data_IF_469629431977
#
_entry.id   IF_469629431977
#
_cell.length_a   1.000
_cell.length_b   1.000
_cell.length_c   1.000
_cell.angle_alpha   90.00
_cell.angle_beta   90.00
_cell.angle_gamma   90.00
#
_symmetry.space_group_name_H-M   'P 1'
#
loop_
_entity.id
_entity.type
_entity.pdbx_description
1 polymer ?
#
# COMPACT_ATOMS: atom_id res chain seq x y z
N UNK A 1 -53.14 -1.66 -8.87
CA UNK A 1 -51.84 -2.72 -9.80
C UNK A 1 -51.60 -2.06 -11.00
N UNK A 2 -50.43 -0.96 -10.95
CA UNK A 2 -49.94 -0.38 -11.66
C UNK A 2 -48.28 -0.11 -11.94
N UNK A 3 -48.09 -0.66 -13.23
CA UNK A 3 -46.80 -0.58 -13.32
C UNK A 3 -46.52 1.19 -13.04
N UNK A 4 -45.15 0.76 -12.45
CA UNK A 4 -43.90 2.20 -12.45
C UNK A 4 -42.87 2.06 -13.52
N UNK A 5 -42.82 2.66 -14.49
CA UNK A 5 -41.81 2.76 -15.66
C UNK A 5 -40.55 4.19 -15.15
N UNK A 6 -39.21 3.07 -15.33
CA UNK A 6 -37.84 4.44 -15.53
C UNK A 6 -38.80 5.80 -15.97
N UNK A 7 -37.87 6.35 -14.80
CA UNK A 7 -37.26 7.93 -15.02
C UNK A 7 -36.10 8.34 -14.95
N UNK A 8 -35.28 8.60 -15.47
CA UNK A 8 -34.60 10.17 -15.78
C UNK A 8 -33.06 10.10 -16.18
N UNK A 9 -33.34 10.30 -17.28
CA UNK A 9 -32.01 10.41 -18.14
C UNK A 9 -32.03 11.77 -18.82
N UNK A 10 -31.36 12.65 -18.78
CA UNK A 10 -30.66 13.94 -19.26
C UNK A 10 -31.08 15.41 -18.71
N UNK A 11 -29.97 16.05 -17.85
CA UNK A 11 -30.07 17.08 -18.19
C UNK A 11 -28.26 17.70 -17.89
N UNK A 12 -28.32 17.99 -19.49
CA UNK A 12 -26.46 18.08 -20.35
C UNK A 12 -27.24 19.27 -21.50
N UNK A 13 -27.17 20.86 -21.07
CA UNK A 13 -26.96 20.86 -22.35
C UNK A 13 -27.04 22.67 -21.70
N UNK A 14 -25.82 23.61 -21.93
CA UNK A 14 -25.84 25.22 -21.97
C UNK A 14 -25.18 25.61 -20.80
N UNK A 15 -23.75 26.00 -20.89
CA UNK A 15 -22.61 27.31 -20.56
C UNK A 15 -21.40 26.92 -21.03
N UNK A 16 -21.40 27.95 -22.79
CA UNK A 16 -20.40 28.15 -23.46
C UNK A 16 -19.88 29.67 -23.12
N UNK A 17 -18.81 29.58 -22.85
CA UNK A 17 -17.81 31.02 -22.95
C UNK A 17 -17.90 32.36 -21.67
N UNK A 18 -17.37 31.86 -20.88
CA UNK A 18 -16.18 32.46 -20.44
C UNK A 18 -15.00 31.78 -20.55
N UNK A 19 -14.00 32.45 -20.69
CA UNK A 19 -12.39 31.88 -20.60
C UNK A 19 -12.10 31.98 -19.16
N UNK A 20 -12.41 31.26 -18.10
CA UNK A 20 -12.00 31.36 -16.71
C UNK A 20 -10.14 30.14 -17.11
N UNK A 21 -9.42 30.80 -16.72
CA UNK A 21 -8.39 30.80 -16.47
C UNK A 21 -8.81 29.33 -15.85
N UNK A 22 -8.41 27.92 -15.83
CA UNK A 22 -8.52 26.98 -15.25
C UNK A 22 -7.58 26.95 -14.27
N UNK A 23 -8.11 27.74 -12.69
CA UNK A 23 -7.23 27.27 -11.71
C UNK A 23 -6.82 26.53 -11.47
N UNK A 24 -5.03 26.37 -11.22
CA UNK A 24 -4.54 24.90 -10.45
C UNK A 24 -5.46 24.55 -9.63
N UNK A 25 -5.62 23.17 -9.90
CA UNK A 25 -6.31 22.22 -8.83
C UNK A 25 -5.45 22.89 -7.08
N UNK A 26 -6.42 23.02 -5.88
CA UNK A 26 -5.76 23.26 -5.07
C UNK A 26 -5.42 22.32 -4.20
N UNK A 27 -3.93 22.73 -3.97
CA UNK A 27 -2.79 21.52 -3.00
C UNK A 27 -3.72 20.20 -2.48
N UNK A 28 -2.96 19.49 -2.84
CA UNK A 28 -4.02 18.04 -1.89
C UNK A 28 -3.22 18.25 -0.47
N UNK A 29 -2.42 18.94 -0.06
CA UNK A 29 -2.19 19.12 1.63
C UNK A 29 -2.09 20.65 1.63
N UNK A 30 -2.59 20.72 3.17
CA UNK A 30 -3.13 21.96 3.79
C UNK A 30 -2.51 22.15 5.19
N UNK A 31 -1.59 23.07 5.28
CA UNK A 31 -1.07 23.50 6.57
C UNK A 31 -2.25 23.30 7.98
N UNK A 32 -1.86 23.14 8.59
CA UNK A 32 -2.36 22.61 10.54
C UNK A 32 -1.60 23.23 11.15
N UNK A 33 -2.09 23.32 12.51
CA UNK A 33 -1.40 23.20 13.50
C UNK A 33 -1.73 22.02 14.73
N UNK A 34 -0.30 21.83 15.17
CA UNK A 34 -0.24 21.25 16.06
C UNK A 34 -1.48 20.97 16.86
N UNK A 35 -2.33 19.81 17.11
CA UNK A 35 -3.60 19.96 18.30
C UNK A 35 -3.30 19.41 19.60
N UNK A 36 -3.83 19.59 20.49
CA UNK A 36 -3.32 19.41 21.96
C UNK A 36 -3.91 17.50 22.23
N UNK A 37 -4.63 16.75 20.97
CA UNK A 37 -4.63 15.42 20.70
C UNK A 37 -3.59 14.24 20.10
N UNK A 38 -3.07 15.46 19.47
CA UNK A 38 -1.69 14.63 18.50
C UNK A 38 -0.47 14.94 19.93
N UNK A 39 -0.29 15.67 20.48
CA UNK A 39 0.77 15.91 21.56
C UNK A 39 0.45 14.96 22.69
N UNK A 40 -1.05 14.66 23.07
CA UNK A 40 -1.03 13.51 24.37
C UNK A 40 -1.45 12.03 23.85
N UNK A 41 -1.70 11.67 22.46
CA UNK A 41 -2.09 10.67 21.96
C UNK A 41 -0.66 9.52 22.71
N UNK A 42 -0.32 8.11 22.98
CA UNK A 42 0.49 7.38 22.98
C UNK A 42 0.70 7.22 21.76
N UNK A 43 2.30 7.69 22.03
CA UNK A 43 2.95 7.55 20.11
C UNK A 43 3.24 6.10 20.82
N UNK A 44 4.05 5.74 19.59
CA UNK A 44 3.78 4.32 19.13
C UNK A 44 5.02 4.03 20.23
N UNK A 45 5.00 3.01 21.48
CA UNK A 45 6.44 2.74 22.03
C UNK A 45 7.04 2.15 21.53
N UNK A 46 7.06 1.39 20.22
CA UNK A 46 7.52 0.71 19.33
C UNK A 46 8.45 1.67 18.62
N UNK A 47 8.21 2.65 18.02
CA UNK A 47 9.10 3.75 17.65
C UNK A 47 10.48 3.68 18.91
N UNK A 48 10.07 4.51 19.69
CA UNK A 48 11.11 4.93 20.73
C UNK A 48 12.11 3.47 21.22
N UNK A 49 11.20 2.35 21.52
CA UNK A 49 12.21 1.18 21.67
C UNK A 49 12.90 0.77 20.74
N UNK A 50 12.46 1.20 19.70
CA UNK A 50 13.24 0.69 18.22
C UNK A 50 14.31 1.33 17.68
N UNK A 51 14.47 2.80 18.32
CA UNK A 51 15.01 3.96 17.53
C UNK A 51 16.33 3.76 16.46
N UNK A 52 17.01 2.92 16.81
CA UNK A 52 18.01 2.71 16.41
C UNK A 52 17.36 2.20 14.97
N UNK A 53 17.23 1.06 14.95
CA UNK A 53 16.86 0.36 13.85
C UNK A 53 15.64 1.57 12.89
N UNK A 54 14.67 2.26 13.37
CA UNK A 54 14.26 3.67 12.86
C UNK A 54 15.24 4.12 12.19
N UNK A 55 16.16 4.59 13.11
CA UNK A 55 17.19 5.64 12.53
C UNK A 55 18.12 4.58 11.20
N UNK A 56 18.35 3.80 11.11
CA UNK A 56 18.93 2.70 9.95
C UNK A 56 17.82 2.47 9.04
N UNK A 57 16.50 2.13 8.96
CA UNK A 57 15.23 2.90 7.64
C UNK A 57 15.62 4.03 7.27
N UNK A 58 15.36 5.23 7.85
CA UNK A 58 15.64 6.32 7.77
C UNK A 58 17.01 6.77 6.64
N UNK A 59 17.89 5.94 6.79
CA UNK A 59 19.42 6.19 6.12
C UNK A 59 19.00 5.47 4.30
N UNK A 60 18.16 4.50 4.13
CA UNK A 60 17.84 3.85 3.05
C UNK A 60 16.66 4.71 2.46
N UNK A 61 15.94 5.40 3.13
CA UNK A 61 15.00 6.49 2.54
C UNK A 61 15.59 8.03 2.15
N UNK A 62 16.70 8.18 3.18
CA UNK A 62 17.42 9.05 2.32
C UNK A 62 18.17 9.13 1.19
N UNK A 63 18.89 7.84 1.22
CA UNK A 63 19.46 7.26 0.09
C UNK A 63 18.44 7.51 -1.32
N UNK A 64 17.25 7.13 -0.85
CA UNK A 64 16.08 7.03 -2.25
C UNK A 64 15.94 8.68 -2.43
N UNK A 65 16.08 9.85 -1.39
CA UNK A 65 15.74 10.84 -2.06
C UNK A 65 16.82 12.22 -2.73
N UNK A 66 18.10 11.50 -2.43
CA UNK A 66 19.12 11.90 -3.19
C UNK A 66 19.72 10.97 -4.76
N UNK A 67 18.65 10.57 -5.14
CA UNK A 67 18.18 9.72 -6.74
C UNK A 67 17.06 10.44 -7.79
N UNK A 68 17.60 10.39 -8.72
CA UNK A 68 17.01 10.96 -9.96
C UNK A 68 15.34 10.65 -10.13
N UNK A 69 15.25 9.45 -9.56
CA UNK A 69 13.88 8.99 -9.09
C UNK A 69 12.80 9.70 -7.94
N UNK A 70 13.70 10.73 -6.91
CA UNK A 70 12.85 11.35 -6.21
C UNK A 70 12.66 12.66 -6.93
N UNK A 71 13.67 13.45 -7.83
CA UNK A 71 14.12 14.18 -8.74
C UNK A 71 12.52 14.03 -9.38
N UNK A 72 12.47 13.17 -10.21
CA UNK A 72 11.60 13.20 -10.87
C UNK A 72 10.32 12.86 -10.16
N UNK A 73 10.16 12.56 -9.02
CA UNK A 73 8.76 12.56 -8.47
C UNK A 73 8.58 13.59 -8.10
N UNK A 74 9.49 14.61 -7.47
CA UNK A 74 9.32 15.69 -7.10
C UNK A 74 8.96 17.30 -8.01
N UNK A 75 9.63 16.64 -8.84
CA UNK A 75 9.25 17.56 -10.02
C UNK A 75 7.44 17.75 -10.70
N UNK A 76 7.05 16.32 -10.79
CA UNK A 76 5.94 16.06 -11.20
C UNK A 76 4.28 16.38 -10.50
N UNK A 77 5.38 16.68 -8.40
CA UNK A 77 4.49 16.57 -7.49
C UNK A 77 4.22 18.47 -7.07
N UNK A 78 4.62 19.24 -7.47
CA UNK A 78 4.19 20.75 -7.37
C UNK A 78 3.55 21.05 -6.20
N UNK A 79 4.34 20.23 -4.86
CA UNK A 79 4.00 20.19 -3.86
C UNK A 79 4.74 21.32 -2.81
N UNK A 80 4.89 22.69 -3.09
CA UNK A 80 5.71 23.42 -2.00
C UNK A 80 4.55 23.43 -0.71
N UNK A 81 5.39 23.06 0.45
CA UNK A 81 6.23 23.21 0.84
C UNK A 81 7.38 21.71 0.74
N UNK A 82 7.06 21.05 0.13
CA UNK A 82 7.85 19.39 0.01
C UNK A 82 8.55 18.96 -1.35
N UNK A 83 9.67 19.53 -1.19
CA UNK A 83 10.58 19.04 -2.06
C UNK A 83 11.69 18.21 -1.96
N UNK A 84 12.39 17.40 -2.83
CA UNK A 84 13.50 16.08 -2.53
C UNK A 84 14.33 16.61 -1.18
N UNK A 85 14.45 18.09 -1.22
CA UNK A 85 15.56 18.52 -0.86
C UNK A 85 15.04 18.59 0.69
N UNK A 86 13.62 19.54 0.66
CA UNK A 86 13.11 19.73 2.27
C UNK A 86 12.95 18.91 2.94
N UNK A 87 11.87 17.45 1.65
CA UNK A 87 11.73 16.55 2.81
C UNK A 87 13.37 15.61 3.70
N UNK A 88 14.53 15.48 2.66
CA UNK A 88 15.80 15.14 2.78
C UNK A 88 16.11 15.90 4.10
N UNK A 89 16.29 17.06 4.12
CA UNK A 89 16.40 17.77 5.52
C UNK A 89 15.34 17.82 6.47
N UNK A 90 14.39 17.48 6.31
CA UNK A 90 12.97 17.04 7.44
C UNK A 90 13.34 15.54 8.20
N UNK A 91 14.17 15.00 7.29
CA UNK A 91 14.37 13.15 7.69
C UNK A 91 16.06 13.26 8.28
N UNK A 92 16.80 14.10 7.70
CA UNK A 92 18.38 14.09 8.41
C UNK A 92 17.63 14.85 10.41
N UNK A 93 16.83 15.63 10.26
CA UNK A 93 16.64 16.34 11.35
C UNK A 93 16.25 15.49 12.47
N UNK A 94 15.41 15.33 11.92
CA UNK A 94 14.00 13.99 12.54
C UNK A 94 15.13 12.73 12.64
N UNK A 95 15.81 12.77 12.39
CA UNK A 95 16.90 11.42 12.58
C UNK A 95 17.86 11.68 13.92
N UNK A 96 18.37 12.82 13.78
CA UNK A 96 19.30 13.54 14.94
C UNK A 96 18.40 13.68 15.97
N UNK A 97 17.26 14.34 16.10
CA UNK A 97 16.35 14.74 17.13
C UNK A 97 16.26 13.32 17.94
N UNK A 98 15.99 12.30 17.15
CA UNK A 98 15.63 10.77 17.25
C UNK A 98 16.44 10.50 18.32
N UNK A 99 17.75 10.01 18.07
CA UNK A 99 18.71 9.33 18.76
C UNK A 99 19.31 10.52 19.70
N UNK A 100 19.37 11.74 19.75
CA UNK A 100 19.83 12.65 20.63
C UNK A 100 19.15 12.85 21.97
N UNK A 101 17.72 12.52 21.58
CA UNK A 101 16.61 12.64 22.63
C UNK A 101 16.76 11.78 23.55
N UNK A 102 17.17 11.97 25.02
CA UNK A 102 16.94 10.94 26.45
C UNK A 102 15.32 10.60 26.57
N UNK A 103 14.76 11.35 26.11
CA UNK A 103 13.11 11.05 26.68
C UNK A 103 12.32 10.93 25.73
N UNK A 104 10.99 9.97 25.11
CA UNK A 104 9.98 10.74 24.26
C UNK A 104 9.51 11.97 24.53
N UNK A 105 9.20 12.43 26.15
CA UNK A 105 8.67 13.90 25.85
C UNK A 105 9.63 14.76 25.10
N UNK A 106 10.69 14.96 25.30
CA UNK A 106 11.75 15.61 24.93
C UNK A 106 11.80 16.07 23.67
N UNK A 107 11.83 14.38 23.02
CA UNK A 107 11.80 14.24 21.16
C UNK A 107 10.40 14.95 20.81
N UNK A 108 9.44 14.52 21.58
CA UNK A 108 8.22 15.43 20.82
C UNK A 108 7.64 16.69 21.06
N UNK A 109 8.60 17.41 22.25
CA UNK A 109 8.55 18.44 22.21
C UNK A 109 9.28 19.53 21.25
N UNK A 110 10.77 18.72 20.82
CA UNK A 110 11.31 19.68 19.88
C UNK A 110 10.90 19.35 18.38
N UNK A 111 10.10 18.11 17.84
CA UNK A 111 9.57 17.84 17.08
C UNK A 111 8.46 18.83 16.49
N UNK A 112 7.86 19.14 17.67
CA UNK A 112 6.99 20.24 17.24
C UNK A 112 6.90 21.53 17.31
N UNK A 113 8.10 21.90 17.91
CA UNK A 113 9.08 23.00 17.93
C UNK A 113 9.36 23.22 16.59
N UNK A 114 10.03 22.05 15.92
CA UNK A 114 10.57 22.70 14.46
C UNK A 114 10.13 22.28 13.79
N UNK A 115 8.64 21.56 13.41
CA UNK A 115 8.34 20.80 11.98
C UNK A 115 6.76 21.36 12.11
N UNK A 116 6.29 21.54 11.08
CA UNK A 116 5.16 21.99 10.75
C UNK A 116 4.58 20.94 10.05
N UNK A 117 2.83 20.68 10.59
CA UNK A 117 2.13 19.80 10.07
C UNK A 117 1.38 20.14 8.95
N UNK A 118 1.14 18.92 7.80
CA UNK A 118 0.48 19.21 6.72
C UNK A 118 -0.73 18.23 6.51
N UNK A 119 -2.24 18.28 6.40
CA UNK A 119 -2.92 17.12 6.12
C UNK A 119 -3.52 17.21 4.77
N UNK A 120 -3.91 16.16 4.41
CA UNK A 120 -4.08 15.96 2.98
C UNK A 120 -5.82 16.30 3.08
N UNK A 121 -6.07 16.49 2.04
CA UNK A 121 -7.84 17.28 2.15
C UNK A 121 -8.56 15.78 2.04
N UNK A 122 -7.82 14.77 1.79
CA UNK A 122 -9.13 13.45 1.82
C UNK A 122 -9.74 13.60 0.88
N UNK A 123 -11.02 12.50 0.49
CA UNK A 123 -12.09 12.42 -0.34
C UNK A 123 -12.85 13.07 0.19
N UNK A 124 -13.34 13.76 1.05
CA UNK A 124 -13.77 14.97 1.82
C UNK A 124 -13.67 15.91 1.43
N UNK A 125 -12.80 16.65 1.05
CA UNK A 125 -12.41 17.76 1.27
C UNK A 125 -12.00 18.46 2.82
N UNK A 126 -12.51 17.31 4.09
CA UNK A 126 -12.24 17.84 5.18
C UNK A 126 -10.93 16.81 6.12
N UNK A 127 -9.97 16.45 5.28
CA UNK A 127 -9.09 15.88 5.19
C UNK A 127 -8.62 14.42 6.04
N UNK A 128 -10.16 13.74 6.03
CA UNK A 128 -10.00 12.62 6.24
C UNK A 128 -9.29 11.58 5.40
N UNK A 129 -8.83 10.32 6.05
CA UNK A 129 -7.95 9.48 5.09
C UNK A 129 -8.88 8.13 5.66
N UNK A 130 -8.75 7.29 4.49
CA UNK A 130 -9.20 5.65 4.98
C UNK A 130 -8.25 5.10 4.97
N UNK A 131 -7.98 4.27 6.16
CA UNK A 131 -7.01 3.50 6.39
C UNK A 131 -7.19 1.91 5.69
N UNK A 132 -6.29 1.34 5.14
CA UNK A 132 -6.27 -0.04 5.34
C UNK A 132 -4.86 -0.92 5.94
N UNK A 133 -4.92 -1.96 5.51
CA UNK A 133 -3.70 -2.76 5.99
C UNK A 133 -3.06 -3.69 5.18
N UNK A 134 -1.89 -3.69 5.02
CA UNK A 134 -1.18 -4.52 3.96
C UNK A 134 0.04 -5.38 4.76
N UNK A 135 0.61 -6.59 3.98
CA UNK A 135 1.69 -7.57 4.71
C UNK A 135 2.66 -7.81 3.46
N UNK A 136 3.40 -8.63 4.19
CA UNK A 136 3.99 -9.56 3.29
C UNK A 136 3.73 -10.91 3.89
N UNK A 137 2.99 -12.02 2.65
CA UNK A 137 2.34 -13.33 2.97
C UNK A 137 3.51 -14.20 3.09
N UNK A 138 3.06 -15.32 4.25
CA UNK A 138 4.53 -15.88 3.70
C UNK A 138 3.78 -17.68 3.74
N UNK A 139 4.12 -17.98 2.39
CA UNK A 139 3.26 -19.88 1.84
C UNK A 139 3.91 -20.44 1.67
N UNK A 140 3.26 -21.92 1.43
CA UNK A 140 4.34 -23.21 0.89
C UNK A 140 4.35 -22.72 -0.54
N UNK A 141 5.02 -23.23 -1.13
CA UNK A 141 5.07 -23.27 -2.87
C UNK A 141 5.95 -24.85 -3.04
N UNK A 142 5.89 -24.95 -4.49
CA UNK A 142 7.14 -26.00 -5.11
C UNK A 142 7.34 -24.88 -6.46
N UNK A 143 8.34 -25.31 -6.99
CA UNK A 143 9.43 -25.23 -7.47
C UNK A 143 9.09 -25.72 -8.83
N UNK A 144 8.08 -27.06 -8.98
CA UNK A 144 7.50 -27.38 -10.26
C UNK A 144 6.25 -27.80 -9.96
N UNK A 145 5.38 -28.10 -11.01
CA UNK A 145 4.01 -28.03 -10.79
C UNK A 145 3.82 -29.65 -10.68
N UNK A 146 2.95 -29.66 -9.31
CA UNK A 146 2.22 -31.29 -8.78
C UNK A 146 0.96 -31.08 -8.94
N UNK A 147 0.32 -31.96 -8.62
CA UNK A 147 -0.76 -32.48 -8.39
C UNK A 147 -1.42 -31.24 -7.09
N UNK A 148 -0.98 -31.13 -5.97
CA UNK A 148 -1.00 -30.13 -5.17
C UNK A 148 -0.59 -28.74 -5.27
N UNK A 149 0.59 -28.25 -6.00
CA UNK A 149 0.66 -26.68 -6.22
C UNK A 149 0.37 -26.99 -7.72
N UNK A 150 -0.33 -26.09 -7.77
CA UNK A 150 -1.05 -26.21 -9.67
C UNK A 150 -1.02 -24.62 -10.10
N UNK A 151 -0.98 -23.58 -9.30
CA UNK A 151 -1.60 -22.25 -9.52
C UNK A 151 0.15 -21.45 -9.27
N UNK A 152 0.59 -21.03 -10.44
CA UNK A 152 1.32 -20.39 -10.77
C UNK A 152 1.64 -18.86 -10.66
N UNK A 153 3.06 -18.43 -10.14
CA UNK A 153 3.22 -17.04 -10.39
C UNK A 153 3.95 -16.77 -11.49
N UNK A 154 4.28 -15.46 -12.27
CA UNK A 154 5.23 -15.28 -13.60
C UNK A 154 6.15 -14.59 -12.45
N UNK A 155 7.34 -14.71 -13.81
CA UNK A 155 8.10 -13.44 -13.98
C UNK A 155 7.24 -12.97 -15.45
N UNK A 156 8.05 -11.49 -15.18
CA UNK A 156 8.18 -10.37 -16.15
C UNK A 156 8.21 -11.02 -17.64
N UNK A 157 7.34 -11.42 -18.72
CA UNK A 157 8.43 -11.50 -19.92
C UNK A 157 9.06 -10.74 -20.65
N UNK A 158 10.00 -10.96 -21.11
CA UNK A 158 11.39 -10.09 -21.52
C UNK A 158 10.44 -8.85 -22.68
N UNK A 159 9.34 -9.54 -22.88
CA UNK A 159 8.95 -8.16 -23.84
C UNK A 159 7.93 -7.86 -23.82
N UNK A 160 7.44 -7.75 -22.45
CA UNK A 160 6.44 -7.36 -21.85
C UNK A 160 6.53 -5.70 -22.24
N UNK A 161 7.31 -4.69 -22.38
CA UNK A 161 7.39 -3.28 -23.10
C UNK A 161 7.06 -3.32 -24.36
N UNK A 162 6.80 -4.12 -25.06
CA UNK A 162 6.45 -4.08 -26.76
C UNK A 162 4.98 -5.00 -26.62
N UNK A 163 4.45 -5.20 -25.32
CA UNK A 163 3.29 -5.40 -25.29
C UNK A 163 1.71 -4.48 -26.00
N UNK A 164 0.73 -4.40 -26.92
CA UNK A 164 0.36 -3.38 -27.20
C UNK A 164 -0.74 -3.26 -26.12
N UNK A 165 -1.21 -2.08 -26.10
CA UNK A 165 -2.55 -1.48 -24.70
C UNK A 165 -3.87 -1.59 -25.81
N UNK A 166 -4.91 -1.95 -25.12
CA UNK A 166 -4.54 -2.80 -23.69
C UNK A 166 -3.81 -4.19 -23.53
N UNK A 167 -3.41 -3.89 -22.41
CA UNK A 167 -2.53 -5.76 -22.20
C UNK A 167 -3.42 -6.92 -22.65
N UNK A 168 -3.04 -8.13 -22.61
CA UNK A 168 -3.84 -9.18 -22.23
C UNK A 168 -4.65 -8.99 -20.93
N UNK A 169 -5.61 -10.15 -20.04
CA UNK A 169 -6.57 -9.52 -19.68
C UNK A 169 -6.39 -10.49 -18.69
N UNK A 170 -6.26 -11.04 -17.14
CA UNK A 170 -5.92 -12.04 -16.39
C UNK A 170 -6.37 -13.58 -16.79
N UNK A 171 -7.48 -13.65 -17.41
CA UNK A 171 -8.09 -14.64 -18.19
C UNK A 171 -7.39 -15.32 -19.11
N UNK A 172 -6.75 -14.04 -20.09
CA UNK A 172 -5.92 -14.59 -21.13
C UNK A 172 -4.54 -15.17 -20.69
N UNK A 173 -4.23 -14.68 -20.01
CA UNK A 173 -2.85 -14.72 -19.04
C UNK A 173 -2.87 -15.93 -18.43
N UNK A 174 -3.27 -15.84 -17.15
CA UNK A 174 -3.36 -17.55 -16.31
C UNK A 174 -4.55 -18.53 -16.49
N UNK A 175 -5.49 -18.23 -17.89
CA UNK A 175 -6.59 -19.14 -17.89
C UNK A 175 -7.70 -19.08 -16.73
N UNK A 176 -9.26 -19.58 -16.80
CA UNK A 176 -10.15 -19.49 -16.51
C UNK A 176 -9.99 -19.93 -14.97
N UNK A 177 -9.24 -21.37 -14.61
CA UNK A 177 -9.28 -21.91 -13.45
C UNK A 177 -7.56 -21.40 -12.47
N UNK A 178 -6.99 -20.32 -13.10
CA UNK A 178 -5.57 -20.44 -13.05
C UNK A 178 -5.03 -20.81 -12.72
N UNK A 179 -5.00 -21.82 -13.57
CA UNK A 179 -3.51 -22.87 -13.75
C UNK A 179 -2.54 -22.95 -14.49
N UNK A 180 -2.63 -21.79 -15.46
CA UNK A 180 -2.17 -21.08 -16.34
C UNK A 180 -2.23 -21.37 -18.32
N UNK A 181 -2.30 -20.33 -19.42
CA UNK A 181 -2.64 -20.44 -20.11
C UNK A 181 -0.96 -21.49 -20.91
N UNK A 182 -1.73 -22.95 -20.99
CA UNK A 182 -0.65 -23.66 -21.89
C UNK A 182 -0.15 -22.88 -23.73
N UNK A 183 -1.47 -22.37 -24.22
CA UNK A 183 -0.78 -21.58 -25.00
C UNK A 183 -0.28 -20.01 -24.93
N UNK A 184 -0.72 -19.22 -23.55
CA UNK A 184 -0.47 -18.23 -23.73
C UNK A 184 1.08 -17.78 -23.40
N UNK A 185 1.34 -16.33 -23.88
CA UNK A 185 2.41 -15.81 -23.59
C UNK A 185 3.34 -16.07 -22.32
N UNK A 186 2.45 -16.33 -20.90
CA UNK A 186 3.30 -16.95 -19.83
C UNK A 186 4.56 -18.06 -19.63
N UNK A 187 3.91 -19.22 -20.72
CA UNK A 187 4.04 -20.65 -20.63
C UNK A 187 5.73 -20.37 -20.14
N UNK A 188 6.32 -21.12 -19.57
CA UNK A 188 7.58 -21.36 -18.94
C UNK A 188 8.21 -20.19 -18.08
N UNK A 189 7.56 -18.94 -18.03
CA UNK A 189 8.04 -17.87 -17.01
C UNK A 189 7.58 -17.65 -15.64
N UNK A 190 6.82 -19.43 -14.91
CA UNK A 190 6.86 -19.55 -13.99
C UNK A 190 7.71 -19.35 -13.09
N UNK A 191 7.50 -19.02 -11.83
CA UNK A 191 8.70 -18.62 -11.05
C UNK A 191 8.51 -19.54 -9.43
N UNK A 192 6.91 -19.99 -8.95
CA UNK A 192 6.78 -20.48 -8.28
C UNK A 192 5.27 -21.19 -8.31
N UNK A 193 5.19 -21.99 -7.96
CA UNK A 193 3.54 -22.86 -8.00
C UNK A 193 3.48 -23.24 -6.67
N UNK A 194 1.67 -22.30 -5.75
CA UNK A 194 1.09 -22.41 -5.22
C UNK A 194 -0.38 -23.82 -5.11
N UNK A 195 -0.26 -23.76 -4.04
CA UNK A 195 -1.70 -24.69 -3.48
C UNK A 195 -3.17 -24.15 -3.64
N UNK A 196 -2.65 -22.90 -3.50
CA UNK A 196 -4.31 -22.27 -3.67
C UNK A 196 -4.40 -21.27 -4.64
N UNK A 197 -5.20 -21.09 -5.35
CA UNK A 197 -5.33 -19.62 -6.05
C UNK A 197 -5.25 -18.75 -5.58
N UNK A 198 -6.42 -18.81 -4.06
CA UNK A 198 -6.61 -17.47 -3.34
C UNK A 198 -5.33 -17.08 -2.86
N UNK A 199 -4.06 -17.95 -2.31
CA UNK A 199 -2.69 -17.22 -1.86
C UNK A 199 -1.65 -16.87 -3.47
N UNK A 200 -2.46 -17.22 -4.24
CA UNK A 200 -1.35 -16.98 -5.54
C UNK A 200 -1.84 -15.23 -5.64
N UNK A 201 -3.31 -15.15 -6.00
CA UNK A 201 -3.75 -13.84 -6.27
C UNK A 201 -3.60 -13.08 -4.87
N UNK A 202 -3.45 -13.51 -3.56
CA UNK A 202 -2.94 -12.46 -2.41
C UNK A 202 -1.75 -12.10 -3.06
N UNK A 203 -0.50 -12.94 -3.13
CA UNK A 203 0.43 -12.45 -3.92
C UNK A 203 0.15 -11.52 -4.69
N UNK A 204 -0.18 -11.28 -5.66
CA UNK A 204 -1.12 -10.24 -6.50
C UNK A 204 -1.43 -9.04 -5.82
N UNK A 205 -2.37 -9.25 -4.52
CA UNK A 205 -3.16 -7.77 -4.34
C UNK A 205 -1.93 -7.14 -3.27
N UNK A 206 -0.80 -8.37 -2.68
CA UNK A 206 0.18 -7.57 -1.75
C UNK A 206 1.43 -7.28 -2.39
N UNK A 207 1.15 -7.53 -3.25
CA UNK A 207 2.84 -7.43 -4.34
C UNK A 207 4.46 -7.90 -4.25
N UNK A 208 4.23 -8.72 -2.88
CA UNK A 208 5.41 -9.23 -2.58
C UNK A 208 4.96 -10.22 -1.86
N UNK A 209 6.11 -11.80 -1.32
CA UNK A 209 5.59 -12.98 -0.55
C UNK A 209 6.93 -13.26 -0.32
N UNK A 210 7.29 -14.03 0.94
CA UNK A 210 8.10 -15.20 1.14
C UNK A 210 7.15 -16.19 0.74
N UNK A 211 8.38 -17.46 0.38
CA UNK A 211 7.97 -18.11 0.01
C UNK A 211 8.82 -19.70 0.27
N UNK A 212 8.18 -20.80 1.11
CA UNK A 212 8.72 -21.67 1.37
C UNK A 212 8.82 -22.72 0.50
N UNK A 213 9.53 -23.00 0.44
CA UNK A 213 9.29 -24.37 -0.67
C UNK A 213 9.50 -25.93 -0.18
N UNK A 214 8.69 -26.67 -0.81
CA UNK A 214 8.61 -28.58 -0.51
C UNK A 214 9.83 -28.65 -0.92
N UNK A 215 10.55 -29.79 -0.05
CA UNK A 215 12.10 -29.69 0.22
C UNK A 215 12.82 -28.68 -0.05
N UNK A 216 12.55 -27.57 0.63
CA UNK A 216 13.40 -27.07 1.68
C UNK A 216 13.71 -25.23 0.61
N UNK A 217 14.23 -24.58 1.02
CA UNK A 217 14.79 -23.29 0.45
C UNK A 217 13.69 -22.15 0.55
N UNK A 218 13.88 -21.22 1.04
CA UNK A 218 13.12 -19.56 0.99
C UNK A 218 13.51 -18.80 -0.15
N UNK A 219 12.34 -17.91 -0.88
CA UNK A 219 12.77 -17.07 -1.42
C UNK A 219 11.57 -15.99 -1.18
N UNK A 220 12.27 -14.80 -1.19
CA UNK A 220 11.61 -13.68 -1.35
C UNK A 220 11.08 -13.27 -2.59
N UNK A 221 9.96 -12.79 -3.20
CA UNK A 221 9.39 -12.26 -4.54
C UNK A 221 8.66 -10.99 -4.04
N UNK A 222 8.83 -10.24 -5.22
CA UNK A 222 8.03 -8.74 -5.24
C UNK A 222 8.24 -8.57 -6.25
N UNK A 223 7.48 -7.59 -6.83
CA UNK A 223 6.45 -6.45 -8.04
C UNK A 223 7.82 -6.45 -8.77
N UNK A 224 7.49 -7.02 -10.19
CA UNK A 224 8.16 -6.96 -11.34
C UNK A 224 7.27 -6.41 -12.55
N UNK A 225 6.29 -5.49 -12.48
CA UNK A 225 5.46 -5.17 -13.26
C UNK A 225 4.14 -5.09 -13.29
N UNK A 226 3.06 -4.66 -13.91
CA UNK A 226 1.53 -4.97 -13.86
C UNK A 226 0.70 -4.68 -15.13
N UNK A 227 0.07 -5.63 -15.69
CA UNK A 227 -1.18 -5.18 -16.80
C UNK A 227 -1.42 -3.82 -16.55
N UNK A 228 -1.77 -3.06 -17.73
CA UNK A 228 -2.37 -1.63 -17.61
C UNK A 228 -3.82 -1.39 -17.14
N UNK A 229 -4.73 -2.96 -16.60
CA UNK A 229 -5.96 -2.64 -16.23
C UNK A 229 -6.07 -2.28 -14.44
N UNK A 230 -6.69 -1.42 -14.20
CA UNK A 230 -6.57 -1.32 -12.49
C UNK A 230 -7.03 -1.95 -11.86
N UNK A 231 -6.94 -1.86 -10.66
CA UNK A 231 -7.33 -3.02 -9.69
C UNK A 231 -8.90 -3.41 -9.27
N UNK A 232 -9.25 -4.25 -9.22
CA UNK A 232 -10.38 -4.36 -8.85
C UNK A 232 -10.45 -5.28 -7.79
N UNK A 233 -11.30 -5.33 -6.67
CA UNK A 233 -11.31 -6.29 -5.68
C UNK A 233 -12.33 -7.37 -6.05
N UNK A 234 -12.64 -8.46 -5.16
CA UNK A 234 -13.84 -8.95 -4.86
C UNK A 234 -15.00 -8.30 -5.57
N UNK A 235 -15.82 -8.55 -6.16
CA UNK A 235 -17.25 -7.98 -6.48
C UNK A 235 -18.29 -8.73 -5.28
N UNK A 236 -19.24 -7.35 -4.77
CA UNK A 236 -19.87 -8.04 -3.43
C UNK A 236 -20.63 -8.95 -3.51
N UNK A 237 -21.48 -9.74 -5.06
CA UNK A 237 -21.87 -10.51 -5.26
C UNK A 237 -20.83 -12.15 -5.27
N UNK A 238 -19.65 -11.85 -5.10
CA UNK A 238 -19.01 -12.96 -4.87
C UNK A 238 -19.08 -13.54 -3.42
N UNK A 239 -18.83 -12.34 -2.48
CA UNK A 239 -18.72 -12.63 -1.14
C UNK A 239 -20.59 -12.75 -0.44
N UNK A 240 -21.58 -12.65 -1.16
CA UNK A 240 -22.80 -12.67 -0.54
C UNK A 240 -23.25 -14.30 -0.41
N UNK A 241 -22.78 -15.28 -1.13
CA UNK A 241 -22.80 -16.79 -0.57
C UNK A 241 -22.04 -17.43 0.37
N UNK A 242 -20.89 -16.44 0.58
CA UNK A 242 -19.97 -16.70 1.88
C UNK A 242 -20.42 -16.60 3.35
N UNK A 243 -20.82 -17.96 3.96
CA UNK A 243 -21.38 -17.93 5.13
C UNK A 243 -20.39 -17.30 6.18
N UNK A 244 -21.03 -16.58 7.18
CA UNK A 244 -20.85 -16.05 8.23
C UNK A 244 -19.36 -16.36 9.10
N UNK A 245 -19.62 -17.83 9.40
CA UNK A 245 -18.29 -18.69 10.02
C UNK A 245 -17.19 -18.53 9.19
N UNK A 246 -17.39 -18.54 8.11
CA UNK A 246 -16.03 -18.73 7.37
C UNK A 246 -15.01 -17.25 6.75
N UNK A 247 -13.71 -17.47 6.98
CA UNK A 247 -13.13 -16.70 6.74
C UNK A 247 -13.13 -16.18 5.04
N UNK A 248 -12.67 -15.52 4.30
CA UNK A 248 -12.85 -14.74 2.88
C UNK A 248 -11.59 -16.28 2.49
N UNK A 249 -10.71 -16.62 2.74
CA UNK A 249 -9.98 -17.78 2.31
C UNK A 249 -10.32 -19.10 2.95
N UNK A 250 -10.95 -19.38 3.28
CA UNK A 250 -11.29 -20.62 3.81
C UNK A 250 -12.52 -20.98 2.85
N UNK A 251 -13.55 -20.15 2.48
CA UNK A 251 -14.21 -20.01 1.87
C UNK A 251 -14.17 -20.14 0.03
N UNK A 252 -13.35 -19.73 -0.08
CA UNK A 252 -12.81 -19.60 -1.53
C UNK A 252 -11.32 -21.06 -1.80
N UNK A 253 -10.89 -21.56 -0.81
CA UNK A 253 -10.29 -22.93 -0.33
C UNK A 253 -11.19 -23.86 -1.12
N UNK A 254 -12.72 -23.83 -0.29
CA UNK A 254 -13.55 -24.73 -0.14
C UNK A 254 -14.37 -24.82 -1.84
N UNK A 255 -14.11 -23.38 -2.20
CA UNK A 255 -15.27 -22.95 -2.80
C UNK A 255 -14.32 -22.60 -4.36
N UNK A 256 -13.52 -23.16 -5.26
CA UNK A 256 -12.48 -22.91 -6.22
C UNK A 256 -13.14 -22.43 -7.26
N UNK A 257 -14.56 -22.74 -7.65
CA UNK A 257 -15.55 -22.36 -8.75
C UNK A 257 -15.79 -20.95 -8.69
N UNK A 258 -16.05 -20.95 -7.76
CA UNK A 258 -16.62 -19.37 -6.93
C UNK A 258 -15.24 -18.37 -6.74
N UNK A 259 -13.97 -18.80 -6.70
CA UNK A 259 -13.02 -18.00 -6.86
C UNK A 259 -12.84 -17.52 -8.76
N UNK A 260 -12.80 -18.39 -9.05
CA UNK A 260 -13.02 -18.50 -10.36
C UNK A 260 -13.90 -17.41 -11.25
N UNK A 261 -15.00 -17.37 -11.03
CA UNK A 261 -15.95 -16.65 -11.32
C UNK A 261 -15.82 -15.03 -10.97
N UNK A 262 -15.10 -14.77 -9.43
CA UNK A 262 -14.75 -13.65 -8.94
C UNK A 262 -13.96 -13.18 -9.86
N UNK A 263 -12.84 -13.49 -10.05
CA UNK A 263 -11.59 -13.11 -10.79
C UNK A 263 -11.55 -13.05 -11.91
N UNK A 264 -12.77 -13.50 -12.50
CA UNK A 264 -12.58 -12.98 -14.26
C UNK A 264 -13.32 -11.71 -13.97
N UNK A 265 -13.83 -10.99 -13.21
CA UNK A 265 -13.90 -9.43 -13.36
C UNK A 265 -12.62 -8.32 -12.57
N UNK A 266 -11.47 -9.21 -13.00
CA UNK A 266 -10.23 -8.57 -13.07
C UNK A 266 -9.32 -8.91 -13.56
N UNK A 267 -9.48 -8.12 -14.65
CA UNK A 267 -8.26 -8.02 -15.57
C UNK A 267 -6.83 -7.99 -15.23
N UNK A 268 -6.71 -7.24 -14.01
CA UNK A 268 -5.07 -6.68 -13.24
C UNK A 268 -4.42 -8.11 -13.27
N UNK A 269 -3.23 -8.06 -13.94
CA UNK A 269 -2.11 -9.51 -13.70
C UNK A 269 -0.66 -8.77 -12.95
N UNK A 270 -0.24 -9.41 -12.07
CA UNK A 270 0.99 -8.40 -11.44
C UNK A 270 2.48 -9.97 -11.57
N UNK A 271 3.02 -9.11 -12.00
CA UNK A 271 4.74 -10.13 -12.33
C UNK A 271 5.61 -9.87 -11.03
N UNK A 272 6.55 -10.88 -11.01
CA UNK A 272 6.81 -11.03 -9.87
C UNK A 272 8.14 -11.37 -10.32
N UNK A 273 9.48 -11.08 -9.27
CA UNK A 273 10.72 -11.03 -9.38
C UNK A 273 11.68 -11.65 -8.71
N UNK A 274 12.61 -12.56 -8.29
CA UNK A 274 13.43 -12.94 -7.12
C UNK A 274 13.92 -11.86 -6.32
N UNK A 275 13.89 -12.08 -5.45
CA UNK A 275 14.55 -10.78 -4.38
C UNK A 275 16.09 -11.63 -3.99
N UNK A 276 16.93 -11.03 -3.70
CA UNK A 276 18.09 -10.87 -2.76
C UNK A 276 18.00 -10.75 -1.72
N UNK A 277 17.48 -9.75 -1.41
CA UNK A 277 17.31 -9.44 0.47
C UNK A 277 16.00 -10.26 0.58
N UNK A 278 16.01 -10.45 1.61
CA UNK A 278 14.69 -11.06 1.99
C UNK A 278 13.62 -10.02 2.93
N UNK A 279 13.93 -8.74 2.82
CA UNK A 279 13.47 -7.96 3.10
C UNK A 279 11.91 -7.28 2.14
N UNK A 280 11.14 -7.18 2.02
CA UNK A 280 10.49 -6.18 1.70
C UNK A 280 10.52 -5.10 1.47
N UNK A 281 10.86 -4.67 0.29
CA UNK A 281 10.90 -3.66 -1.00
C UNK A 281 10.00 -2.69 -1.32
N UNK A 282 9.60 -1.63 -1.30
CA UNK A 282 8.19 -1.12 -1.12
C UNK A 282 8.70 -0.30 -2.75
N UNK A 283 7.50 0.77 -3.24
CA UNK A 283 7.36 1.38 -4.74
C UNK A 283 8.75 2.33 -4.72
N UNK A 284 9.10 2.82 -4.07
CA UNK A 284 10.50 3.72 -3.72
C UNK A 284 11.51 2.89 -4.02
N UNK A 285 11.83 1.66 -4.04
CA UNK A 285 12.94 0.81 -3.83
C UNK A 285 13.59 1.01 -3.11
N UNK A 286 13.25 0.99 -1.59
CA UNK A 286 13.72 0.76 -0.23
C UNK A 286 12.98 0.14 0.58
N UNK A 287 13.40 -0.42 1.53
CA UNK A 287 12.78 -1.64 2.56
C UNK A 287 11.33 -0.78 3.18
N UNK A 288 10.61 -1.84 3.28
CA UNK A 288 9.42 -1.15 3.86
C UNK A 288 9.76 -1.90 5.63
N UNK A 289 9.42 -1.40 6.31
CA UNK A 289 9.33 -1.41 8.04
C UNK A 289 8.38 -1.72 8.56
N UNK A 290 7.68 -3.25 9.30
CA UNK A 290 6.57 -3.42 9.86
C UNK A 290 5.85 -2.30 10.65
N UNK A 291 4.97 -1.25 11.00
CA UNK A 291 4.27 -0.76 11.82
C UNK A 291 5.06 1.01 11.73
N UNK A 292 5.62 1.01 10.32
CA UNK A 292 6.59 1.90 9.76
C UNK A 292 6.31 2.73 8.54
N UNK A 293 6.03 2.03 7.79
CA UNK A 293 5.45 1.77 6.03
C UNK A 293 4.46 2.48 6.11
N UNK A 294 4.39 3.53 5.14
CA UNK A 294 2.69 3.52 4.82
C UNK A 294 2.83 3.45 2.88
N UNK A 295 1.74 3.21 2.75
CA UNK A 295 1.48 3.40 0.91
C UNK A 295 0.37 4.35 0.83
N UNK A 296 0.50 5.37 0.17
CA UNK A 296 0.22 6.23 -0.48
C UNK A 296 0.11 6.72 -2.07
N UNK A 297 -0.98 7.79 -2.65
CA UNK A 297 -0.69 8.24 -4.00
C UNK A 297 0.43 8.86 -4.28
N UNK A 298 1.37 8.68 -4.97
CA UNK A 298 2.48 9.36 -4.97
C UNK A 298 2.73 9.99 -6.29
N UNK A 299 1.42 10.21 -7.27
CA UNK A 299 1.34 11.76 -7.96
C UNK A 299 0.58 12.64 -6.81
N UNK A 300 -0.17 12.70 -5.77
CA UNK A 300 -0.57 13.23 -4.64
C UNK A 300 0.23 13.59 -3.61
N UNK A 301 0.56 12.58 -3.25
CA UNK A 301 1.16 12.97 -1.76
C UNK A 301 2.43 12.68 -2.05
N UNK A 302 3.34 13.35 -0.59
CA UNK A 302 4.86 13.32 -0.81
C UNK A 302 5.73 12.09 -0.88
N UNK A 303 6.63 11.70 -1.75
CA UNK A 303 7.02 10.31 -1.52
C UNK A 303 8.26 10.40 -0.72
N UNK A 304 8.41 9.53 0.12
CA UNK A 304 9.27 8.90 1.35
C UNK A 304 9.37 10.44 2.48
N UNK A 305 8.09 11.08 2.34
CA UNK A 305 8.33 12.12 3.36
C UNK A 305 7.66 10.99 4.63
N UNK A 306 7.90 11.54 6.17
CA UNK A 306 7.62 11.86 7.38
C UNK A 306 6.24 11.55 7.24
N UNK A 307 5.26 10.90 8.04
CA UNK A 307 4.23 11.13 8.58
C UNK A 307 3.97 10.36 9.54
N UNK A 308 2.46 11.21 10.46
CA UNK A 308 1.87 10.62 11.42
C UNK A 308 0.79 9.89 11.57
N UNK A 309 0.17 8.89 10.84
CA UNK A 309 -0.96 8.35 10.80
C UNK A 309 -1.63 8.26 12.35
N UNK A 310 -3.01 8.78 12.44
CA UNK A 310 -3.82 8.39 13.51
C UNK A 310 -5.38 7.91 13.19
N UNK A 311 -5.47 6.66 13.81
CA UNK A 311 -6.96 5.86 13.21
C UNK A 311 -6.86 5.19 14.79
N UNK A 312 -8.02 4.39 14.67
CA UNK A 312 -8.09 3.09 15.71
C UNK A 312 -7.09 2.03 14.39
N UNK A 313 -5.88 1.59 14.99
CA UNK A 313 -4.92 0.78 15.05
C UNK A 313 -5.26 -0.66 16.05
N UNK A 314 -4.10 -1.24 14.80
CA UNK A 314 -4.24 -2.89 15.97
C UNK A 314 -2.93 -2.70 16.80
N UNK A 315 -3.25 -3.87 17.62
CA UNK A 315 -2.02 -4.11 18.41
C UNK A 315 -2.27 -5.61 18.94
N UNK A 316 -1.00 -6.56 18.49
CA UNK A 316 -1.18 -8.08 19.57
C UNK A 316 -1.05 -7.88 20.77
N UNK A 317 -1.77 -8.27 21.59
CA UNK A 317 -2.09 -8.56 23.04
C UNK A 317 -1.93 -9.40 23.02
N UNK A 318 -0.99 -10.00 23.88
CA UNK A 318 -0.66 -11.67 24.71
C UNK A 318 -2.24 -11.93 25.21
N UNK A 319 -2.70 -13.14 24.58
CA UNK A 319 -4.03 -13.96 25.35
C UNK A 319 -4.87 -13.07 24.93
N UNK A 320 -4.94 -11.93 24.51
CA UNK A 320 -6.36 -11.42 23.81
C UNK A 320 -6.28 -11.13 22.56
N UNK A 321 -5.50 -11.50 21.51
CA UNK A 321 -5.39 -11.25 20.01
C UNK A 321 -5.10 -10.22 19.53
N UNK A 322 -5.47 -9.53 18.23
CA UNK A 322 -5.88 -8.25 17.24
C UNK A 322 -7.15 -7.43 18.50
N UNK A 323 -6.00 -6.04 18.61
CA UNK A 323 -7.36 -5.23 19.61
C UNK A 323 -7.13 -4.02 18.87
N UNK A 324 -8.20 -3.31 19.01
CA UNK A 324 -8.01 -1.84 17.68
C UNK A 324 -8.08 -0.88 19.43
N UNK A 325 -7.19 0.24 18.74
CA UNK A 325 -7.34 1.07 20.13
C UNK A 325 -7.14 2.53 19.09
N UNK A 326 -7.48 3.31 19.46
CA UNK A 326 -7.19 4.81 18.96
C UNK A 326 -5.97 4.97 19.28
N UNK A 327 -5.08 5.62 18.43
CA UNK A 327 -3.46 5.18 18.53
C UNK A 327 -3.03 6.38 17.33
N UNK A 328 -1.72 6.34 17.40
CA UNK A 328 -0.73 7.23 16.36
C UNK A 328 0.30 5.85 16.17
N UNK A 329 0.86 6.05 14.82
CA UNK A 329 2.22 5.62 13.86
C UNK A 329 3.02 6.50 13.18
N UNK A 330 4.06 6.63 13.84
CA UNK A 330 5.29 7.40 13.27
C UNK A 330 5.29 6.66 11.86
N UNK A 331 5.35 6.84 10.47
CA UNK A 331 5.28 6.65 9.19
C UNK A 331 6.44 6.82 8.44
N UNK A 332 6.86 6.71 7.56
CA UNK A 332 7.69 6.79 6.14
C UNK A 332 6.66 6.52 4.94
N UNK A 333 6.36 7.56 3.96
CA UNK A 333 5.80 7.02 3.07
C UNK A 333 6.59 6.10 1.58
N UNK A 334 6.37 5.29 1.70
CA UNK A 334 7.99 4.43 1.38
C UNK A 334 7.25 3.14 0.31
N UNK A 335 5.88 3.15 -0.20
CA UNK A 335 5.16 2.69 -1.04
C UNK A 335 3.76 2.99 -1.72
N UNK A 336 3.18 2.60 -2.31
CA UNK A 336 2.22 2.22 -3.36
C UNK A 336 1.36 0.95 -3.85
N UNK A 337 0.02 1.35 -3.78
CA UNK A 337 -0.68 0.80 -4.14
C UNK A 337 -2.36 0.63 -5.22
N UNK A 338 -2.08 0.00 -6.58
CA UNK A 338 -3.44 0.33 -7.23
C UNK A 338 -4.62 0.36 -6.73
N UNK A 339 -5.21 0.18 -5.66
CA UNK A 339 -6.22 0.53 -4.46
C UNK A 339 -5.86 1.90 -4.04
N UNK A 340 -4.83 2.44 -3.82
CA UNK A 340 -4.59 3.49 -2.65
C UNK A 340 -4.38 5.22 -4.19
N UNK A 341 -5.53 5.37 -4.20
CA UNK A 341 -5.22 6.33 -5.38
C UNK A 341 -5.82 7.70 -4.43
N UNK A 342 -5.65 9.06 -4.79
CA UNK A 342 -6.43 10.25 -4.19
C UNK A 342 -5.18 10.27 -2.65
N UNK A 343 -5.97 11.75 -2.19
CA UNK A 343 -5.25 12.14 -1.07
C UNK A 343 -6.46 11.46 -0.29
N UNK A 344 -6.91 10.53 0.32
CA UNK A 344 -8.00 10.30 1.13
C UNK A 344 -7.41 9.04 0.89
N UNK A 345 -6.28 8.12 0.99
CA UNK A 345 -6.36 6.58 1.41
C UNK A 345 -5.09 6.20 1.31
N UNK A 346 -5.08 5.80 2.48
CA UNK A 346 -3.78 5.09 2.72
C UNK A 346 -3.72 3.57 3.25
N UNK A 347 -2.64 3.08 3.19
CA UNK A 347 -2.17 1.81 3.26
C UNK A 347 -1.14 1.38 4.00
N UNK A 348 -1.33 0.59 5.41
CA UNK A 348 -0.40 0.85 6.73
C UNK A 348 0.58 -0.91 6.75
N UNK A 349 1.39 -0.50 6.57
CA UNK A 349 2.63 -2.14 6.47
C UNK A 349 2.38 -2.45 7.52
N UNK A 350 1.80 -3.60 8.23
CA UNK A 350 1.85 -4.27 9.59
C UNK A 350 2.87 -5.44 9.26
N UNK A 351 3.80 -5.50 8.35
CA UNK A 351 5.01 -6.80 8.43
C UNK A 351 4.82 -7.84 7.37
N UNK A 352 5.35 -9.16 8.01
CA UNK A 352 5.90 -10.07 7.28
C UNK A 352 5.40 -11.84 8.42
N UNK A 353 3.94 -12.37 7.37
CA UNK A 353 3.51 -13.60 8.17
C UNK A 353 1.99 -13.35 8.45
N UNK A 354 1.64 -14.36 9.40
CA UNK A 354 0.32 -15.03 9.52
C UNK A 354 -0.05 -13.41 10.92
N UNK A 355 0.85 -13.05 11.38
CA UNK A 355 0.80 -12.17 12.43
C UNK A 355 0.46 -10.87 11.91
N UNK A 356 1.06 -10.19 11.11
CA UNK A 356 1.28 -9.31 10.13
C UNK A 356 -0.14 -8.82 9.35
N UNK A 357 -0.65 -10.56 8.96
CA UNK A 357 -1.94 -10.51 8.09
C UNK A 357 -3.05 -10.38 8.77
N UNK A 358 -3.19 -11.14 10.47
CA UNK A 358 -4.16 -10.49 11.38
C UNK A 358 -4.58 -8.95 11.54
N UNK A 359 -3.10 -8.71 11.60
CA UNK A 359 -2.63 -7.25 12.13
C UNK A 359 -3.83 -6.63 10.97
N UNK A 360 -3.25 -6.91 9.65
CA UNK A 360 -3.41 -6.10 8.34
C UNK A 360 -4.76 -5.86 7.84
N UNK A 361 -5.74 -7.04 7.89
CA UNK A 361 -6.74 -7.44 7.84
C UNK A 361 -8.47 -6.56 9.18
N UNK A 362 -7.89 -6.54 10.09
CA UNK A 362 -7.90 -5.57 11.58
C UNK A 362 -8.64 -3.94 11.02
N UNK A 363 -7.49 -3.23 9.83
CA UNK A 363 -7.47 -2.21 9.54
C UNK A 363 -8.64 -1.66 8.23
N UNK A 364 -9.71 -1.13 8.83
CA UNK A 364 -10.57 -0.70 7.68
C UNK A 364 -11.46 0.80 8.66
N UNK A 365 -10.66 1.46 8.88
CA UNK A 365 -11.01 2.76 9.01
C UNK A 365 -10.37 4.13 8.83
N UNK A 366 -11.59 5.08 9.26
CA UNK A 366 -11.14 6.70 8.76
C UNK A 366 -10.41 6.82 10.04
N UNK A 367 -9.40 7.84 9.35
CA UNK A 367 -8.51 8.76 10.74
C UNK A 367 -8.05 10.09 9.80
N UNK A 368 -6.84 10.42 10.68
CA UNK A 368 -6.01 11.27 9.83
C UNK A 368 -4.91 11.28 9.77
N UNK A 369 -4.20 11.51 8.32
CA UNK A 369 -2.51 11.48 8.06
C UNK A 369 -2.12 12.72 8.32
N UNK A 370 -1.10 13.39 9.02
CA UNK A 370 -0.66 14.41 8.89
C UNK A 370 1.74 14.00 8.59
N UNK A 371 1.57 15.20 7.48
CA UNK A 371 2.77 15.04 7.21
C UNK A 371 3.52 16.00 7.61
N UNK A 372 4.85 15.65 8.13
CA UNK A 372 5.58 16.63 8.85
C UNK A 372 6.74 16.80 7.97
N UNK A 373 7.14 18.32 7.60
CA UNK A 373 8.10 19.31 7.15
C UNK A 373 8.60 19.82 8.53
N UNK A 374 10.32 20.33 8.40
CA UNK A 374 11.00 21.13 8.77
C UNK A 374 10.69 22.43 8.69
N UNK A 375 10.77 23.57 9.43
CA UNK A 375 10.01 24.67 9.39
C UNK A 375 11.65 25.43 8.19
N UNK A 376 11.15 26.48 7.26
CA UNK A 376 11.79 27.30 6.79
C UNK A 376 13.29 27.98 7.86
N UNK A 377 12.59 28.00 9.11
CA UNK A 377 13.99 28.95 9.58
C UNK A 377 14.71 27.74 10.35
N UNK A 378 14.52 26.88 10.33
CA UNK A 378 15.58 25.59 10.30
C UNK A 378 16.70 24.79 9.03
N UNK A 379 15.93 25.19 7.96
CA UNK A 379 16.07 24.77 6.93
C UNK A 379 18.13 25.13 6.15
#
# INVERSE_FOLDING_TARGET
MRFHTVKHVLFWLGFLLSGELSAAPPPDLVRVEWDQALLTAPFDADVWNRKHEVASALAQNISYLNSPAAEAAYARAQAAPFTATAVRRSLLRFRELLLASRTEREFRHTLRSEFSLYRPRGHDGYGRVHFTGYFRPTYRASRVRTATFRYPIYRRPPNFASWRAPHPTRLSLEGYDGTGNPRGPLKGRELAWLASRYEAFMIHVQGSALLDFVGGGRMAVGFAGATDYPFRGFVDSCLERKPASLTIEQFFRTNPRELDRCLAWNNRFIFFEPKVSSEPIGSLGVPVMARWSVATDKGRLPPGALAIARANLPRLVPGKGVQLARSQMLVLDQDSGGAIQGSGRADLFMGTGPEAERMARAIYDSGDLFYLILRKERL
#
